data_IF_918459352466
#
_entry.id   IF_918459352466
#
_cell.length_a   1.000
_cell.length_b   1.000
_cell.length_c   1.000
_cell.angle_alpha   90.00
_cell.angle_beta   90.00
_cell.angle_gamma   90.00
#
_symmetry.space_group_name_H-M   'P 1'
#
loop_
_entity.id
_entity.type
_entity.pdbx_description
1 polymer ?
#
# COMPACT_ATOMS: atom_id res chain seq x y z
N UNK A 1 -0.67 4.94 -10.85
CA UNK A 1 0.15 3.66 -10.66
C UNK A 1 -0.86 2.98 -9.71
N UNK A 2 -0.94 2.98 -8.72
CA UNK A 2 -1.85 2.39 -7.37
C UNK A 2 -3.11 1.55 -8.55
N UNK A 3 -3.81 2.21 -8.55
CA UNK A 3 -5.09 1.45 -9.35
C UNK A 3 -4.83 0.77 -10.40
N UNK A 4 -4.13 0.73 -11.10
CA UNK A 4 -4.15 0.07 -12.27
C UNK A 4 -3.07 -1.49 -11.85
N UNK A 5 -2.29 -1.63 -10.43
CA UNK A 5 -2.17 -2.54 -10.07
C UNK A 5 -3.43 -3.20 -9.02
N UNK A 6 -3.89 -2.53 -8.34
CA UNK A 6 -5.01 -2.57 -8.19
C UNK A 6 -6.16 -3.46 -8.49
N UNK A 7 -6.24 -3.04 -9.26
CA UNK A 7 -7.16 -4.43 -10.70
C UNK A 7 -6.29 -5.31 -11.35
N UNK A 8 -5.17 -5.60 -11.50
CA UNK A 8 -4.53 -6.90 -12.10
C UNK A 8 -4.26 -7.61 -10.04
N UNK A 9 -4.51 -7.02 -9.51
CA UNK A 9 -4.05 -8.35 -8.73
C UNK A 9 -4.92 -8.57 -7.21
N UNK A 10 -6.01 -7.43 -7.00
CA UNK A 10 -6.62 -7.31 -6.45
C UNK A 10 -7.80 -8.96 -6.39
N UNK A 11 -7.51 -9.51 -7.46
CA UNK A 11 -8.30 -10.73 -7.41
C UNK A 11 -7.15 -12.02 -7.05
N UNK A 12 -6.06 -11.90 -6.57
CA UNK A 12 -5.44 -12.75 -6.33
C UNK A 12 -4.50 -12.87 -5.05
N UNK A 13 -4.15 -11.27 -4.38
CA UNK A 13 -3.47 -10.58 -3.43
C UNK A 13 -4.24 -10.10 -2.82
N UNK A 14 -5.40 -9.67 -2.73
CA UNK A 14 -6.27 -8.60 -2.13
C UNK A 14 -5.54 -6.97 -2.39
N UNK A 15 -4.83 -7.17 -3.28
CA UNK A 15 -4.12 -5.85 -3.46
C UNK A 15 -3.63 -4.82 -1.89
N UNK A 16 -2.51 -5.69 -1.10
CA UNK A 16 -2.09 -5.18 0.34
C UNK A 16 -1.09 -3.86 -0.38
N UNK A 17 -0.07 -4.66 -0.93
CA UNK A 17 0.82 -3.76 -1.00
C UNK A 17 1.40 -3.00 -0.39
N UNK A 18 0.98 -2.38 1.16
CA UNK A 18 1.46 -1.47 1.60
C UNK A 18 1.67 -2.98 3.40
N UNK A 19 2.57 -2.67 3.79
CA UNK A 19 2.79 -3.11 5.46
C UNK A 19 1.61 -2.56 5.90
N UNK A 20 1.22 -1.62 6.10
CA UNK A 20 0.45 -1.14 6.99
C UNK A 20 -1.09 -1.42 6.68
N UNK A 21 -1.53 -1.48 5.52
CA UNK A 21 -2.41 -2.06 5.02
C UNK A 21 -2.57 -3.53 5.16
N UNK A 22 -1.72 -4.53 5.10
CA UNK A 22 -1.46 -6.04 5.37
C UNK A 22 -1.83 -5.99 6.70
N UNK A 23 -1.30 -5.03 7.71
CA UNK A 23 -1.43 -5.10 8.76
C UNK A 23 -3.17 -4.84 9.39
N UNK A 24 -3.46 -3.72 8.91
CA UNK A 24 -4.66 -3.30 9.49
C UNK A 24 -5.82 -4.49 9.11
N UNK A 25 -5.61 -5.37 8.11
CA UNK A 25 -6.61 -6.30 7.39
C UNK A 25 -5.95 -7.47 8.69
N UNK A 26 -4.84 -7.76 9.19
CA UNK A 26 -4.28 -8.56 10.25
C UNK A 26 -5.32 -8.07 11.58
N UNK A 27 -5.43 -7.31 11.91
CA UNK A 27 -6.15 -6.38 12.81
C UNK A 27 -7.49 -6.56 12.81
N UNK A 28 -8.28 -6.80 11.90
CA UNK A 28 -9.13 -6.77 11.23
C UNK A 28 -9.71 -8.21 11.29
N UNK A 29 -8.88 -9.55 11.55
CA UNK A 29 -8.92 -10.52 11.44
C UNK A 29 -9.04 -11.03 10.13
N UNK A 30 -9.05 -10.68 8.82
CA UNK A 30 -9.37 -10.97 7.52
C UNK A 30 -7.83 -11.80 7.35
N UNK A 31 -6.52 -11.70 8.01
CA UNK A 31 -5.71 -12.83 7.21
C UNK A 31 -5.02 -13.43 8.76
N UNK A 32 -4.20 -14.18 8.42
CA UNK A 32 -3.36 -15.14 9.26
C UNK A 32 -2.17 -14.64 9.32
N UNK A 33 -1.22 -14.42 10.49
CA UNK A 33 -0.26 -14.10 11.30
C UNK A 33 1.30 -14.47 10.32
N UNK A 34 0.72 -15.46 9.31
CA UNK A 34 1.68 -16.06 8.60
C UNK A 34 1.59 -15.57 7.51
N UNK A 35 0.63 -15.27 7.21
CA UNK A 35 0.59 -14.57 5.23
C UNK A 35 0.95 -12.97 5.93
N UNK A 36 0.80 -12.28 6.51
CA UNK A 36 0.98 -11.04 6.99
C UNK A 36 2.65 -10.86 7.47
N UNK A 37 3.56 -12.20 7.57
CA UNK A 37 5.13 -12.20 7.56
C UNK A 37 5.29 -12.19 6.29
N UNK A 38 5.13 -13.08 5.72
CA UNK A 38 5.27 -13.22 4.00
C UNK A 38 5.16 -12.29 3.15
N UNK A 39 3.55 -11.42 3.07
CA UNK A 39 3.42 -10.01 2.40
C UNK A 39 4.62 -9.36 2.87
N UNK A 40 4.29 -8.80 4.28
CA UNK A 40 5.55 -7.51 4.39
C UNK A 40 6.76 -7.66 4.00
N UNK A 41 7.26 -9.11 4.10
CA UNK A 41 8.54 -9.66 3.72
C UNK A 41 8.38 -9.24 1.98
N UNK A 42 7.65 -9.99 1.51
CA UNK A 42 7.94 -9.80 -0.52
C UNK A 42 7.17 -8.30 -1.18
N UNK A 43 6.43 -7.49 0.17
CA UNK A 43 6.37 -6.11 -0.46
C UNK A 43 7.64 -5.23 -0.28
N UNK A 44 8.68 -5.59 0.98
CA UNK A 44 9.66 -4.86 1.15
C UNK A 44 10.55 -5.24 0.17
N UNK A 45 11.04 -6.27 -0.08
CA UNK A 45 11.51 -6.72 -1.80
C UNK A 45 11.54 -6.64 -2.42
N UNK A 46 10.09 -5.87 -2.89
CA UNK A 46 9.57 -5.60 -4.22
C UNK A 46 10.16 -4.04 -4.23
N UNK A 47 9.67 -3.58 -3.69
CA UNK A 47 10.18 -1.80 -3.03
C UNK A 47 11.63 -2.04 -3.24
N UNK A 48 12.50 -2.93 -3.10
CA UNK A 48 13.91 -3.04 -2.72
C UNK A 48 13.81 -2.87 -4.53
N UNK A 49 14.00 -3.98 -5.04
CA UNK A 49 13.77 -4.04 -6.69
C UNK A 49 13.62 -3.38 -7.46
N UNK A 50 12.33 -2.90 -7.23
CA UNK A 50 11.75 -1.56 -7.68
C UNK A 50 12.65 -0.26 -7.70
N UNK A 51 12.77 0.25 -6.46
CA UNK A 51 14.01 1.35 -6.85
C UNK A 51 15.56 0.96 -6.95
N UNK A 52 16.13 0.06 -6.70
CA UNK A 52 17.00 -0.77 -7.85
C UNK A 52 17.19 -0.51 -8.95
N UNK A 53 16.06 -1.01 -9.64
CA UNK A 53 15.81 -0.53 -11.32
C UNK A 53 15.70 0.78 -11.40
N UNK A 54 15.18 1.64 -10.66
CA UNK A 54 15.25 3.02 -10.78
C UNK A 54 16.44 3.77 -11.16
N UNK A 55 17.10 3.17 -10.11
CA UNK A 55 18.86 3.62 -9.93
C UNK A 55 19.70 3.21 -11.02
N UNK A 56 19.58 1.80 -11.19
CA UNK A 56 20.01 1.53 -12.48
C UNK A 56 19.89 2.20 -13.97
N UNK A 57 18.51 2.62 -14.06
CA UNK A 57 18.17 3.64 -15.68
C UNK A 57 19.21 5.23 -15.08
N UNK A 58 19.41 5.55 -14.15
CA UNK A 58 19.42 6.97 -13.84
C UNK A 58 20.33 6.88 -12.43
N UNK A 59 21.51 6.50 -12.76
CA UNK A 59 21.87 6.63 -10.92
C UNK A 59 22.70 7.98 -10.61
N UNK A 60 22.90 8.76 -11.34
CA UNK A 60 23.51 10.36 -11.18
C UNK A 60 22.28 11.01 -10.58
N UNK A 61 21.09 11.07 -11.37
CA UNK A 61 19.62 11.55 -10.93
C UNK A 61 19.20 11.14 -10.05
N UNK A 62 19.09 9.69 -9.70
CA UNK A 62 18.68 8.87 -8.68
C UNK A 62 19.38 9.41 -6.94
N UNK A 63 20.80 9.58 -7.35
CA UNK A 63 21.47 10.36 -5.97
C UNK A 63 21.21 11.62 -5.87
N UNK A 64 21.54 12.82 -7.16
CA UNK A 64 21.11 13.69 -6.57
C UNK A 64 19.89 14.36 -6.27
N UNK A 65 18.83 13.46 -6.44
CA UNK A 65 17.16 14.08 -6.23
C UNK A 65 17.28 13.12 -4.85
N UNK A 66 17.95 12.34 -4.08
CA UNK A 66 17.93 11.79 -2.66
C UNK A 66 17.18 10.48 -2.79
N UNK A 67 17.21 9.94 -3.97
CA UNK A 67 16.87 8.48 -4.22
C UNK A 67 15.18 8.21 -3.98
N UNK A 68 14.40 8.80 -4.56
CA UNK A 68 13.17 9.02 -3.68
C UNK A 68 12.61 8.75 -2.18
N UNK A 69 13.59 8.71 -1.61
CA UNK A 69 13.35 8.86 0.38
C UNK A 69 12.17 9.65 0.85
N UNK A 70 12.12 9.19 1.54
CA UNK A 70 10.59 10.03 2.63
C UNK A 70 11.24 10.74 3.60
N UNK A 71 11.65 12.11 3.28
CA UNK A 71 12.27 12.78 4.57
C UNK A 71 11.24 14.12 4.79
N UNK A 72 11.67 14.40 5.96
CA UNK A 72 10.77 15.79 6.76
C UNK A 72 11.06 16.68 5.76
N UNK A 73 10.12 17.96 5.47
CA UNK A 73 10.56 18.42 4.35
C UNK A 73 11.36 19.91 5.21
N UNK A 74 12.49 20.81 5.17
CA UNK A 74 12.73 22.12 6.02
C UNK A 74 11.45 22.57 6.46
N UNK A 75 11.87 23.34 7.69
CA UNK A 75 10.43 24.24 8.11
C UNK A 75 9.57 23.23 8.78
N UNK A 76 9.62 21.96 8.50
CA UNK A 76 8.41 21.60 9.56
C UNK A 76 9.25 20.28 10.73
N UNK A 77 8.30 20.56 11.55
CA UNK A 77 9.06 19.38 12.98
C UNK A 77 8.49 17.41 12.48
N UNK A 78 9.81 16.93 13.02
CA UNK A 78 9.02 15.72 13.20
C UNK A 78 7.64 15.50 13.69
N UNK A 79 7.02 16.09 14.45
CA UNK A 79 5.86 15.79 15.17
C UNK A 79 4.88 16.20 14.04
N UNK A 80 4.80 17.14 13.25
CA UNK A 80 4.19 17.45 12.07
C UNK A 80 4.16 16.42 10.84
N UNK A 81 5.19 16.06 11.04
CA UNK A 81 5.51 14.54 10.20
C UNK A 81 4.92 13.24 10.29
N UNK A 82 5.25 13.07 11.45
CA UNK A 82 4.26 12.11 12.02
C UNK A 82 2.80 12.16 11.72
N UNK A 83 2.32 13.44 12.18
CA UNK A 83 0.62 13.59 12.61
C UNK A 83 0.64 13.75 10.86
N UNK A 84 1.49 14.04 9.77
CA UNK A 84 1.00 13.71 8.15
C UNK A 84 0.83 12.54 8.09
N UNK A 85 1.65 11.46 8.23
CA UNK A 85 1.68 10.41 8.36
C UNK A 85 0.94 8.92 8.84
N UNK A 86 -0.01 9.48 9.86
CA UNK A 86 -0.49 8.94 10.34
C UNK A 86 -2.43 9.83 9.84
N UNK A 87 -2.42 11.01 9.54
CA UNK A 87 -4.06 10.85 8.94
C UNK A 87 -3.95 10.49 7.42
N UNK A 88 -2.58 10.66 6.99
CA UNK A 88 -2.55 10.06 5.44
C UNK A 88 -3.11 8.40 5.42
N UNK A 89 -2.34 7.76 6.31
CA UNK A 89 -2.26 6.30 6.65
C UNK A 89 -3.74 6.19 6.73
N UNK A 90 -4.32 7.07 7.86
CA UNK A 90 -6.00 6.82 8.08
C UNK A 90 -6.66 6.53 6.88
N UNK A 91 -6.78 7.84 6.02
CA UNK A 91 -7.56 7.85 5.11
C UNK A 91 -7.07 6.76 3.84
N UNK A 92 -6.45 6.19 3.96
CA UNK A 92 -5.68 5.16 2.86
C UNK A 92 -6.18 3.63 3.54
N UNK A 93 -6.45 3.50 4.85
CA UNK A 93 -6.92 2.27 5.22
C UNK A 93 -8.33 2.39 5.41
N UNK A 94 -8.76 3.37 6.31
CA UNK A 94 -10.01 3.83 5.56
C UNK A 94 -11.04 3.47 4.44
N UNK A 95 -10.04 3.72 3.54
CA UNK A 95 -10.83 3.22 1.92
C UNK A 95 -10.52 1.96 1.81
N UNK A 96 -9.03 1.47 1.73
CA UNK A 96 -9.39 0.27 1.44
C UNK A 96 -10.58 -0.85 2.59
N UNK A 97 -10.80 -0.24 3.88
CA UNK A 97 -11.79 -1.09 4.52
C UNK A 97 -13.21 -0.83 3.52
N UNK A 98 -13.56 0.82 2.98
CA UNK A 98 -14.58 1.28 2.65
C UNK A 98 -15.18 0.88 1.37
N UNK A 99 -13.90 -0.02 0.52
CA UNK A 99 -13.79 -0.67 -0.98
C UNK A 99 -14.22 -1.87 -1.08
N UNK A 100 -14.06 -2.77 0.17
CA UNK A 100 -14.41 -4.32 0.83
C UNK A 100 -15.26 -4.37 1.25
N UNK A 101 -16.06 -3.44 2.27
CA UNK A 101 -16.96 -3.39 2.58
C UNK A 101 -18.28 -4.20 1.65
N UNK A 102 -18.64 -5.32 2.59
CA UNK A 102 -20.13 -6.64 1.52
C UNK A 102 -20.83 -5.79 1.47
N UNK A 103 -21.44 -4.99 2.71
CA UNK A 103 -22.70 -4.74 2.81
C UNK A 103 -23.11 -2.86 2.23
N UNK A 104 -22.01 -2.80 1.59
CA UNK A 104 -21.69 -1.89 -0.03
C UNK A 104 -22.80 -2.17 -0.62
N UNK A 105 -23.96 -1.65 -1.42
CA UNK A 105 -24.49 -2.40 -2.56
C UNK A 105 -23.67 -2.00 -3.90
N UNK A 106 -22.81 -2.55 -4.88
CA UNK A 106 -21.80 -2.65 -6.48
C UNK A 106 -23.20 -1.54 -6.93
N UNK A 107 -22.97 -0.67 -7.13
CA UNK A 107 -24.10 0.17 -8.14
C UNK A 107 -23.08 0.00 -9.26
N UNK A 108 -23.60 -0.78 -10.34
CA UNK A 108 -22.80 -1.96 -11.80
C UNK A 108 -21.57 -1.57 -11.86
N UNK A 109 -20.78 -2.67 -11.05
CA UNK A 109 -19.36 -2.81 -10.80
C UNK A 109 -19.06 -3.94 -12.03
N UNK A 110 -18.03 -2.81 -12.85
CA UNK A 110 -17.66 -3.62 -14.12
C UNK A 110 -15.68 -4.19 -13.79
N UNK A 111 -16.04 -3.95 -11.66
CA UNK A 111 -14.71 -4.91 -11.50
C UNK A 111 -15.31 -5.38 -10.24
N UNK A 112 -15.08 -7.13 -10.61
CA UNK A 112 -15.34 -8.39 -9.58
C UNK A 112 -15.51 -8.01 -7.89
N UNK A 113 -16.41 -6.90 -7.18
CA UNK A 113 -15.98 -6.81 -6.04
C UNK A 113 -15.71 -8.31 -4.99
N UNK A 114 -16.14 -9.61 -5.85
CA UNK A 114 -16.31 -10.93 -5.40
C UNK A 114 -15.37 -11.66 -4.92
N UNK A 115 -14.18 -11.00 -5.38
CA UNK A 115 -12.70 -11.52 -5.28
C UNK A 115 -12.06 -10.79 -4.21
N UNK A 116 -12.81 -9.51 -3.43
CA UNK A 116 -11.94 -8.94 -1.93
C UNK A 116 -13.16 -10.01 -0.91
N UNK A 117 -14.58 -9.89 -1.23
CA UNK A 117 -15.35 -10.55 -0.13
C UNK A 117 -14.93 -12.19 0.31
N UNK A 118 -14.18 -12.93 -0.65
CA UNK A 118 -13.68 -14.23 -0.29
C UNK A 118 -12.23 -14.78 -0.06
N UNK A 119 -11.71 -13.65 0.59
CA UNK A 119 -10.34 -13.64 1.60
C UNK A 119 -10.86 -13.59 3.33
#
# INVERSE_FOLDING_TARGET
MIFALVYCTAGISGWHINPVVTFSLFLARKLSLTRVVFYIVMQCLGAICGTGVVKGFGPFLYQTKGGGANVVAHGYTKGSGLGAEIIDTFVLVYTVFSATDAKRNARDSHVPVSALSAM
#
